data_IF_747582598385
#
_entry.id   IF_747582598385
#
_cell.length_a   1.000
_cell.length_b   1.000
_cell.length_c   1.000
_cell.angle_alpha   90.00
_cell.angle_beta   90.00
_cell.angle_gamma   90.00
#
_symmetry.space_group_name_H-M   'P 1'
#
loop_
_entity.id
_entity.type
_entity.pdbx_description
1 polymer ?
#
# COMPACT_ATOMS: atom_id res chain seq x y z
N UNK A 1 -2.40 11.41 -30.58
CA UNK A 1 -2.22 12.24 -29.04
C UNK A 1 -1.32 10.81 -28.58
N UNK A 2 0.09 10.29 -28.38
CA UNK A 2 0.38 9.64 -27.51
C UNK A 2 0.89 10.13 -25.95
N UNK A 3 -0.22 10.43 -25.37
CA UNK A 3 -0.05 10.94 -23.67
C UNK A 3 1.02 9.94 -23.17
N UNK A 4 2.14 10.20 -22.68
CA UNK A 4 3.01 9.65 -21.90
C UNK A 4 2.68 9.72 -20.48
N UNK A 5 1.92 8.95 -20.26
CA UNK A 5 1.49 8.58 -18.55
C UNK A 5 2.85 8.40 -17.97
N UNK A 6 2.82 9.41 -17.23
CA UNK A 6 3.55 9.38 -15.43
C UNK A 6 4.23 8.08 -15.18
N UNK A 7 5.35 7.52 -15.05
CA UNK A 7 5.62 6.22 -14.41
C UNK A 7 4.45 5.63 -13.26
N UNK A 8 4.25 6.97 -12.16
CA UNK A 8 3.68 6.33 -11.20
C UNK A 8 2.07 5.93 -11.78
N UNK A 9 1.43 6.86 -12.65
CA UNK A 9 0.43 6.18 -13.30
C UNK A 9 0.51 5.39 -14.10
N UNK A 10 1.46 4.58 -14.79
CA UNK A 10 1.58 3.26 -15.32
C UNK A 10 1.34 2.11 -14.27
N UNK A 11 1.69 2.40 -13.19
CA UNK A 11 2.48 1.41 -12.35
C UNK A 11 1.14 1.22 -11.27
N UNK A 12 0.42 2.41 -11.12
CA UNK A 12 -0.78 2.03 -9.92
C UNK A 12 -2.17 1.76 -10.90
N UNK A 13 -1.88 1.85 -12.19
CA UNK A 13 -2.79 1.10 -13.07
C UNK A 13 -2.78 -0.29 -13.23
N UNK A 14 -1.60 -0.43 -13.38
CA UNK A 14 -1.13 -2.12 -13.36
C UNK A 14 -1.26 -2.85 -12.13
N UNK A 15 -1.17 -2.21 -10.83
CA UNK A 15 -1.45 -2.72 -9.88
C UNK A 15 -3.44 -2.87 -9.60
N UNK A 16 -3.92 -1.56 -10.26
CA UNK A 16 -5.58 -1.69 -10.40
C UNK A 16 -5.95 -2.64 -10.81
N UNK A 17 -5.46 -2.96 -12.04
CA UNK A 17 -5.61 -4.10 -12.99
C UNK A 17 -5.55 -5.96 -12.22
N UNK A 18 -4.12 -5.75 -11.56
CA UNK A 18 -3.84 -6.81 -11.03
C UNK A 18 -5.19 -7.21 -9.64
N UNK A 19 -5.36 -5.91 -8.97
CA UNK A 19 -6.35 -5.94 -7.81
C UNK A 19 -7.50 -6.35 -7.96
N UNK A 20 -8.07 -6.17 -9.16
CA UNK A 20 -9.34 -6.77 -10.28
C UNK A 20 -9.16 -8.06 -10.41
N UNK A 21 -8.33 -8.45 -11.30
CA UNK A 21 -8.23 -9.73 -11.23
C UNK A 21 -8.07 -10.90 -10.29
N UNK A 22 -7.35 -10.14 -9.45
CA UNK A 22 -7.57 -11.08 -7.92
C UNK A 22 -8.70 -11.54 -6.87
N UNK A 23 -10.10 -9.84 -7.56
CA UNK A 23 -11.03 -10.00 -7.28
C UNK A 23 -11.86 -11.13 -8.17
N UNK A 24 -11.99 -11.11 -9.14
CA UNK A 24 -12.74 -12.50 -10.34
C UNK A 24 -12.09 -13.63 -9.60
N UNK A 25 -11.13 -14.07 -9.18
CA UNK A 25 -10.74 -15.16 -8.84
C UNK A 25 -11.05 -14.92 -7.03
N UNK A 26 -11.87 -14.45 -6.45
CA UNK A 26 -11.84 -14.68 -5.06
C UNK A 26 -10.60 -14.92 -4.19
N UNK A 27 -9.41 -14.53 -4.79
CA UNK A 27 -8.61 -14.31 -4.21
C UNK A 27 -8.34 -13.12 -3.28
N UNK A 28 -8.70 -13.12 -2.28
CA UNK A 28 -8.10 -12.20 -0.93
C UNK A 28 -7.32 -11.19 -0.88
N UNK A 29 -6.26 -12.63 -0.34
CA UNK A 29 -4.90 -12.70 -0.22
C UNK A 29 -3.85 -11.76 -1.27
N UNK A 30 -4.40 -11.86 -2.23
CA UNK A 30 -4.07 -11.86 -3.65
C UNK A 30 -4.16 -9.89 -3.96
N UNK A 31 -5.49 -9.90 -3.32
CA UNK A 31 -6.14 -8.41 -3.47
C UNK A 31 -5.51 -7.52 -2.69
N UNK A 32 -5.81 -8.18 -0.71
CA UNK A 32 -5.08 -7.50 0.23
C UNK A 32 -3.68 -7.31 -0.17
N UNK A 33 -2.79 -7.82 -0.60
CA UNK A 33 -1.01 -7.79 -1.22
C UNK A 33 -1.04 -6.71 -2.17
N UNK A 34 -1.87 -6.86 -3.24
CA UNK A 34 -2.13 -6.00 -4.21
C UNK A 34 -2.22 -4.49 -3.68
N UNK A 35 -3.07 -4.66 -2.83
CA UNK A 35 -3.76 -2.63 -1.89
C UNK A 35 -2.14 -2.49 -1.28
N UNK A 36 -1.59 -3.38 -0.32
CA UNK A 36 -0.13 -3.20 0.31
C UNK A 36 0.73 -2.58 0.02
N UNK A 37 1.07 -3.03 -2.21
CA UNK A 37 2.04 -2.70 -2.87
C UNK A 37 1.39 -1.21 -3.53
N UNK A 38 0.48 -0.65 -3.19
CA UNK A 38 -0.19 0.40 -4.17
C UNK A 38 0.31 1.73 -2.34
N UNK A 39 -0.14 0.88 -1.12
CA UNK A 39 0.41 1.79 -0.43
C UNK A 39 2.09 2.23 0.04
N UNK A 40 2.55 0.95 -0.21
CA UNK A 40 4.22 1.67 -0.35
C UNK A 40 4.15 2.08 -1.56
N UNK A 41 3.82 2.26 -2.62
CA UNK A 41 4.07 3.19 -3.58
C UNK A 41 3.66 4.78 -2.87
N UNK A 42 2.92 5.01 -2.57
CA UNK A 42 1.79 5.90 -1.72
C UNK A 42 3.10 6.79 -1.07
N UNK A 43 3.50 5.67 -0.02
CA UNK A 43 4.32 6.33 1.06
C UNK A 43 5.67 6.51 0.87
N UNK A 44 6.53 5.55 -0.12
CA UNK A 44 7.86 5.66 -0.62
C UNK A 44 8.19 7.21 -1.75
N UNK A 45 6.69 7.79 -2.06
CA UNK A 45 6.68 8.67 -3.10
C UNK A 45 6.68 10.05 -2.25
N UNK A 46 5.86 9.94 -1.48
CA UNK A 46 6.09 11.08 -0.18
C UNK A 46 7.38 11.19 0.56
N UNK A 47 7.94 10.03 1.05
CA UNK A 47 8.89 10.03 1.41
C UNK A 47 10.30 11.07 0.77
N UNK A 48 10.40 10.50 -0.66
CA UNK A 48 11.10 11.24 -1.57
C UNK A 48 10.98 12.64 -1.60
N UNK A 49 9.35 12.83 -1.77
CA UNK A 49 9.03 14.31 -1.39
C UNK A 49 9.37 15.36 -0.17
N UNK A 50 9.40 14.25 0.86
CA UNK A 50 10.10 15.08 2.14
C UNK A 50 11.29 15.19 2.40
N UNK A 51 11.93 14.33 1.82
CA UNK A 51 13.61 14.47 2.02
C UNK A 51 14.12 14.09 0.58
N UNK A 52 15.30 14.97 1.11
CA UNK A 52 16.23 15.27 -0.10
C UNK A 52 17.14 14.40 0.06
N UNK A 53 17.14 13.30 -0.92
CA UNK A 53 17.94 11.83 -1.54
C UNK A 53 17.24 10.46 -0.56
N UNK A 54 15.93 10.80 -0.29
CA UNK A 54 14.78 9.79 0.61
C UNK A 54 15.47 9.55 1.80
N UNK A 55 16.51 9.63 2.29
CA UNK A 55 17.14 9.19 3.66
C UNK A 55 16.10 9.50 4.94
N UNK A 56 15.14 9.06 5.38
CA UNK A 56 14.31 9.51 6.84
C UNK A 56 15.55 10.21 7.96
N UNK A 57 16.46 9.06 8.05
CA UNK A 57 17.49 9.38 9.37
C UNK A 57 18.38 9.53 9.03
N UNK A 58 19.26 10.50 10.12
CA UNK A 58 20.38 10.61 9.67
C UNK A 58 21.93 9.31 9.95
N UNK A 59 21.61 9.05 10.82
CA UNK A 59 22.30 7.48 10.70
C UNK A 59 21.01 6.23 10.15
N UNK A 60 21.64 5.34 9.69
CA UNK A 60 21.06 4.05 9.10
C UNK A 60 20.76 3.08 9.90
N UNK A 61 20.63 3.50 11.41
CA UNK A 61 19.98 2.51 12.81
C UNK A 61 18.90 3.44 12.86
N UNK A 62 17.58 2.16 12.92
CA UNK A 62 16.01 2.01 12.85
C UNK A 62 15.69 3.52 13.86
N UNK A 63 16.45 3.75 14.65
CA UNK A 63 15.93 4.76 15.48
C UNK A 63 16.62 6.13 15.71
N UNK A 64 17.33 6.42 14.89
CA UNK A 64 18.12 7.68 14.64
C UNK A 64 17.36 9.09 14.80
N UNK A 65 18.28 9.92 15.04
CA UNK A 65 17.63 11.70 14.48
C UNK A 65 17.25 11.31 13.09
N UNK A 66 15.61 12.12 13.48
CA UNK A 66 15.50 12.11 11.47
C UNK A 66 16.05 13.26 10.63
N UNK A 67 16.20 13.12 9.79
CA UNK A 67 16.42 14.57 8.85
C UNK A 67 15.07 15.73 8.82
N UNK A 68 15.88 16.74 8.32
CA UNK A 68 14.99 17.93 8.58
C UNK A 68 14.53 17.54 7.00
N UNK A 69 13.49 17.92 7.09
CA UNK A 69 11.94 17.54 5.83
C UNK A 69 12.74 19.07 4.46
N UNK A 70 12.91 18.61 3.52
CA UNK A 70 13.35 19.50 2.33
C UNK A 70 12.09 20.07 1.81
N UNK A 71 12.56 21.65 1.61
CA UNK A 71 11.41 22.72 1.55
C UNK A 71 11.44 23.11 -0.26
N UNK A 72 12.53 22.36 -0.60
CA UNK A 72 12.46 22.67 -2.16
C UNK A 72 13.68 21.54 -2.99
N UNK A 73 13.15 20.62 -2.93
CA UNK A 73 14.91 20.00 -4.04
C UNK A 73 13.80 19.69 -4.81
N UNK A 74 15.05 19.33 -6.09
CA UNK A 74 14.26 18.78 -7.24
C UNK A 74 13.98 17.53 -7.63
N UNK A 75 12.46 17.73 -8.19
CA UNK A 75 11.39 16.73 -8.67
C UNK A 75 10.60 16.43 -7.06
N UNK A 76 10.59 17.23 -6.00
CA UNK A 76 9.71 17.22 -5.27
C UNK A 76 8.07 17.25 -5.39
N UNK A 77 7.72 18.08 -6.33
CA UNK A 77 6.51 18.27 -7.21
C UNK A 77 6.05 16.66 -7.83
N UNK A 78 6.92 16.10 -8.37
CA UNK A 78 6.38 15.29 -9.23
C UNK A 78 6.53 14.09 -8.15
N UNK A 79 6.83 13.75 -7.33
CA UNK A 79 7.14 13.16 -6.13
C UNK A 79 5.80 13.17 -5.51
N UNK A 80 5.72 14.15 -4.77
CA UNK A 80 3.93 14.24 -4.04
C UNK A 80 2.93 14.32 -5.11
N UNK A 81 2.79 14.51 -6.32
CA UNK A 81 1.92 13.97 -7.55
C UNK A 81 2.29 13.00 -7.35
N UNK A 82 2.95 11.90 -7.92
CA UNK A 82 2.83 10.48 -7.83
C UNK A 82 2.34 9.96 -6.76
N UNK A 83 2.50 10.65 -5.33
CA UNK A 83 2.21 10.29 -3.73
C UNK A 83 0.78 10.31 -4.03
N UNK A 84 0.28 11.46 -4.49
CA UNK A 84 -1.39 11.40 -4.71
C UNK A 84 -1.96 10.38 -5.55
N UNK A 85 -0.94 9.74 -7.01
CA UNK A 85 -1.82 9.16 -7.51
C UNK A 85 -1.88 7.69 -7.15
N UNK A 86 -0.94 7.57 -6.29
CA UNK A 86 -1.05 6.49 -5.62
C UNK A 86 -1.90 6.03 -4.48
N UNK A 87 -2.40 7.53 -4.08
CA UNK A 87 -3.23 7.48 -2.63
C UNK A 87 -4.50 7.41 -3.68
N UNK A 88 -4.96 7.56 -4.81
CA UNK A 88 -6.33 7.90 -5.15
C UNK A 88 -6.54 6.23 -5.29
N UNK A 89 -5.96 5.08 -6.11
CA UNK A 89 -5.60 4.31 -6.10
C UNK A 89 -6.18 3.30 -5.07
N UNK A 90 -4.86 3.63 -3.82
CA UNK A 90 -5.26 3.16 -2.42
C UNK A 90 -6.54 3.12 -2.17
N UNK A 91 -7.36 4.30 -1.90
CA UNK A 91 -8.38 4.58 -1.40
C UNK A 91 -9.70 3.89 -2.18
N UNK A 92 -9.58 3.84 -3.38
CA UNK A 92 -10.28 2.66 -4.41
C UNK A 92 -10.24 1.45 -4.08
N UNK A 93 -9.04 0.59 -3.60
CA UNK A 93 -9.08 -0.90 -3.19
C UNK A 93 -9.61 -0.66 -2.05
N UNK A 94 -9.62 0.31 -1.24
CA UNK A 94 -10.33 -0.11 -0.03
C UNK A 94 -12.19 0.29 0.19
N UNK A 95 -12.68 1.15 -0.89
CA UNK A 95 -13.78 1.49 -1.12
C UNK A 95 -14.32 0.23 -1.75
N UNK A 96 -13.90 -0.68 -2.67
CA UNK A 96 -14.21 -1.21 -3.07
C UNK A 96 -15.10 -2.65 -2.26
N UNK A 97 -16.08 -2.86 -2.62
CA UNK A 97 -17.11 -3.30 -1.93
C UNK A 97 -16.83 -4.54 -2.43
N UNK A 98 -16.51 -5.52 -2.75
CA UNK A 98 -15.80 -6.64 -3.02
C UNK A 98 -14.90 -7.27 -1.86
N UNK A 99 -13.72 -5.96 -1.61
CA UNK A 99 -12.88 -6.18 -0.98
C UNK A 99 -13.16 -6.13 0.44
N UNK A 100 -14.01 -5.21 0.82
CA UNK A 100 -14.68 -5.19 2.12
C UNK A 100 -15.59 -6.29 2.57
N UNK A 101 -16.39 -7.27 1.70
CA UNK A 101 -16.74 -8.30 2.43
C UNK A 101 -15.48 -9.34 2.11
N UNK A 102 -15.20 -9.43 1.27
CA UNK A 102 -14.17 -10.65 1.54
C UNK A 102 -13.04 -10.48 2.43
N UNK A 103 -12.80 -9.58 3.29
CA UNK A 103 -12.10 -8.90 4.27
C UNK A 103 -12.50 -9.41 5.62
N UNK A 104 -13.71 -9.34 5.50
CA UNK A 104 -14.55 -9.40 6.77
C UNK A 104 -15.16 -11.03 7.26
N UNK A 105 -15.33 -11.59 5.54
CA UNK A 105 -15.16 -12.90 5.74
C UNK A 105 -13.56 -13.61 5.95
N UNK A 106 -12.59 -13.23 5.92
CA UNK A 106 -11.22 -13.80 6.58
C UNK A 106 -10.64 -13.30 7.46
N UNK A 107 -11.71 -12.58 8.11
CA UNK A 107 -10.96 -11.73 9.64
C UNK A 107 -11.96 -12.57 10.40
N UNK A 108 -13.36 -12.83 10.19
CA UNK A 108 -14.08 -14.08 11.02
C UNK A 108 -13.31 -15.49 10.84
N UNK A 109 -13.40 -16.12 9.70
CA UNK A 109 -12.80 -17.61 9.45
C UNK A 109 -11.46 -17.16 10.54
N UNK A 110 -10.27 -16.16 10.36
CA UNK A 110 -9.07 -16.24 11.44
C UNK A 110 -9.80 -16.09 12.57
N UNK A 111 -10.60 -15.23 13.30
CA UNK A 111 -11.08 -15.46 14.31
C UNK A 111 -11.64 -16.54 14.65
N UNK A 112 -12.25 -17.69 13.96
CA UNK A 112 -12.70 -19.04 14.03
C UNK A 112 -11.58 -20.25 14.37
N UNK A 113 -10.32 -20.36 13.56
CA UNK A 113 -9.74 -20.58 13.57
C UNK A 113 -8.65 -20.44 14.63
N UNK A 114 -8.58 -19.20 15.24
CA UNK A 114 -7.53 -18.89 16.54
C UNK A 114 -8.53 -19.57 17.90
N UNK A 115 -9.92 -19.05 17.74
CA UNK A 115 -10.75 -19.82 18.79
C UNK A 115 -10.66 -20.85 18.81
N UNK A 116 -10.60 -21.94 17.74
CA UNK A 116 -10.21 -23.62 17.79
C UNK A 116 -9.19 -24.26 18.06
N UNK A 117 -7.96 -23.33 17.84
CA UNK A 117 -6.08 -23.47 18.56
C UNK A 117 -6.34 -23.29 19.90
N UNK A 118 -7.11 -22.13 20.15
CA UNK A 118 -6.92 -21.95 21.43
C UNK A 118 -7.76 -23.27 22.79
N UNK A 119 -9.18 -23.90 22.25
CA UNK A 119 -9.63 -25.09 22.74
C UNK A 119 -8.64 -26.18 22.43
N UNK A 120 -7.99 -26.42 21.92
CA UNK A 120 -7.03 -27.74 21.75
C UNK A 120 -5.77 -27.72 22.42
N UNK A 121 -5.16 -26.42 22.46
CA UNK A 121 -4.19 -25.96 23.68
C UNK A 121 -4.16 -26.20 25.20
N UNK A 122 -5.64 -25.52 25.35
CA UNK A 122 -6.51 -25.51 26.69
C UNK A 122 -6.89 -26.94 26.96
N UNK A 123 -7.09 -28.03 26.37
CA UNK A 123 -7.66 -29.11 26.68
C UNK A 123 -6.92 -30.39 26.88
N UNK A 124 -5.38 -30.15 26.43
CA UNK A 124 -4.59 -30.84 26.98
C UNK A 124 -3.75 -30.97 28.50
#
# INVERSE_FOLDING_TARGET
>A
MNGFFSVAQTSSQTLWGKFLGFYELEDFVGMDMTRKFIQMGMTRSKRYANYKGGRKYVDSKEKGVKNLKSTGHDGKEEKEAASQIFREVWERCKEHEGYQRMKKDFLQEQKEWLQNGEAEDNGA
#
